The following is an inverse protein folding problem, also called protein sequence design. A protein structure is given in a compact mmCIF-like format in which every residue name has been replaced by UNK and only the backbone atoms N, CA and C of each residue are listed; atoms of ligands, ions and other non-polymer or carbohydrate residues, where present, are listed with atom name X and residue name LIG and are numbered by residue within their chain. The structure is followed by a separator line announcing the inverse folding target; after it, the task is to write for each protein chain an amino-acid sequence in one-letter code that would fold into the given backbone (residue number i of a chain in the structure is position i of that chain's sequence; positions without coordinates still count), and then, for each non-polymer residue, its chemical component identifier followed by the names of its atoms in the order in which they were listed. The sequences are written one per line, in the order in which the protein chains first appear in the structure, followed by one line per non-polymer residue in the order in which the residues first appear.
data_IF_642082963932
#
_entry.id   IF_642082963932
#
_cell.length_a   1.000
_cell.length_b   1.000
_cell.length_c   1.000
_cell.angle_alpha   90.00
_cell.angle_beta   90.00
_cell.angle_gamma   90.00
#
_symmetry.space_group_name_H-M   'P 1'
#
loop_
_entity.id
_entity.type
_entity.pdbx_description
1 polymer ?
#
# COMPACT_ATOMS: atom_id res chain seq x y z
N UNK A 1 -8.12 9.10 -3.78
CA UNK A 1 -8.72 9.74 -3.57
C UNK A 1 -10.16 8.92 -3.76
N UNK A 2 -11.40 8.91 -3.02
CA UNK A 2 -12.80 8.43 -3.03
C UNK A 2 -13.21 8.29 -4.23
N UNK A 3 -12.90 9.99 -4.77
CA UNK A 3 -13.98 10.28 -6.25
C UNK A 3 -13.47 9.41 -7.25
N UNK A 4 -11.79 9.39 -7.59
CA UNK A 4 -11.00 8.74 -8.39
C UNK A 4 -11.59 6.90 -8.57
N UNK A 5 -11.50 6.53 -7.34
CA UNK A 5 -12.04 5.15 -7.26
C UNK A 5 -13.66 4.99 -7.72
N UNK A 6 -14.25 6.04 -7.49
CA UNK A 6 -15.78 5.58 -8.46
C UNK A 6 -15.64 5.57 -9.69
N UNK A 7 -14.90 6.45 -10.22
CA UNK A 7 -14.98 6.79 -11.97
C UNK A 7 -14.63 5.68 -12.36
N UNK A 8 -13.25 4.70 -11.88
CA UNK A 8 -12.76 3.80 -12.72
C UNK A 8 -13.59 2.44 -12.29
N UNK A 9 -14.02 2.26 -11.26
CA UNK A 9 -14.79 1.21 -10.79
C UNK A 9 -16.58 1.02 -11.67
N UNK A 10 -16.93 2.45 -12.46
CA UNK A 10 -17.49 2.99 -13.27
C UNK A 10 -17.21 2.14 -14.38
N UNK A 11 -16.00 2.97 -14.86
CA UNK A 11 -15.73 2.28 -16.56
C UNK A 11 -15.33 0.34 -16.28
N UNK A 12 -14.98 -0.10 -15.28
CA UNK A 12 -14.76 -0.99 -15.32
C UNK A 12 -15.98 -1.86 -14.79
N UNK A 13 -16.92 -1.77 -14.62
CA UNK A 13 -18.85 -1.98 -14.53
C UNK A 13 -19.07 -2.09 -16.14
N UNK A 14 -18.86 -1.27 -16.55
CA UNK A 14 -19.17 -0.97 -18.00
C UNK A 14 -18.52 -1.99 -19.09
N UNK A 15 -17.16 -2.18 -19.04
CA UNK A 15 -16.25 -3.52 -19.79
C UNK A 15 -17.48 -4.92 -18.98
N UNK A 16 -17.18 -4.93 -18.05
CA UNK A 16 -18.13 -6.08 -17.53
C UNK A 16 -19.38 -6.56 -17.75
N UNK A 17 -20.42 -4.99 -18.29
CA UNK A 17 -21.18 -5.48 -18.19
C UNK A 17 -21.48 -5.83 -20.32
N UNK A 18 -20.49 -5.02 -20.97
CA UNK A 18 -20.24 -5.52 -22.01
C UNK A 18 -19.46 -6.63 -22.76
N UNK A 19 -18.80 -7.28 -21.69
CA UNK A 19 -18.43 -8.58 -21.73
C UNK A 19 -19.40 -9.64 -21.67
N UNK A 20 -20.37 -9.01 -20.62
CA UNK A 20 -21.48 -10.45 -20.86
C UNK A 20 -22.22 -10.55 -21.50
N UNK A 21 -22.74 -9.27 -22.61
CA UNK A 21 -23.16 -9.32 -23.75
C UNK A 21 -22.79 -9.64 -24.49
N UNK A 22 -21.59 -9.72 -25.35
CA UNK A 22 -20.89 -9.79 -26.46
C UNK A 22 -19.68 -10.64 -26.18
N UNK A 23 -19.79 -11.60 -25.40
CA UNK A 23 -19.01 -12.90 -24.76
C UNK A 23 -17.75 -12.77 -24.54
N UNK A 24 -17.02 -11.75 -24.74
CA UNK A 24 -15.94 -11.57 -25.12
C UNK A 24 -15.18 -11.10 -23.71
N UNK A 25 -13.88 -11.50 -23.65
CA UNK A 25 -13.49 -11.72 -22.06
C UNK A 25 -12.48 -10.28 -22.19
N UNK A 26 -12.52 -10.16 -20.63
CA UNK A 26 -12.18 -9.03 -19.95
C UNK A 26 -10.63 -9.22 -19.20
N UNK A 27 -9.71 -8.75 -19.79
CA UNK A 27 -8.08 -8.71 -19.31
C UNK A 27 -7.63 -7.25 -18.40
N UNK A 28 -7.13 -7.19 -17.46
CA UNK A 28 -7.04 -6.44 -16.67
C UNK A 28 -5.34 -5.91 -16.71
N UNK A 29 -5.02 -5.09 -16.69
CA UNK A 29 -3.61 -4.03 -16.58
C UNK A 29 -3.44 -3.53 -15.25
N UNK A 30 -2.81 -4.59 -14.33
CA UNK A 30 -2.98 -3.40 -12.71
C UNK A 30 -1.33 -2.97 -12.86
N UNK A 31 -1.33 -2.17 -11.71
CA UNK A 31 -0.32 -1.51 -11.02
C UNK A 31 -0.13 -1.73 -9.82
N UNK A 32 0.83 -2.10 -8.93
CA UNK A 32 0.83 -2.27 -7.85
C UNK A 32 1.48 -1.60 -7.07
N UNK A 33 2.65 -0.36 -7.71
CA UNK A 33 3.73 -0.12 -7.66
C UNK A 33 3.64 2.07 -6.85
N UNK A 34 2.44 1.85 -7.62
CA UNK A 34 2.14 3.66 -7.25
C UNK A 34 1.82 3.76 -5.65
N UNK A 35 2.42 5.09 -4.99
CA UNK A 35 3.20 5.75 -5.27
C UNK A 35 4.20 6.07 -5.38
N UNK A 36 5.07 4.81 -4.96
CA UNK A 36 6.70 4.97 -5.18
C UNK A 36 6.85 5.56 -6.40
N UNK A 37 6.60 4.86 -7.78
CA UNK A 37 7.15 5.28 -8.93
C UNK A 37 6.75 7.15 -9.16
N UNK A 38 5.95 7.01 -8.81
CA UNK A 38 5.31 8.88 -8.96
C UNK A 38 6.84 9.14 -8.06
N UNK A 39 7.28 9.32 -7.07
CA UNK A 39 8.39 9.83 -6.70
C UNK A 39 9.25 9.87 -6.83
N UNK A 40 9.92 8.56 -7.43
CA UNK A 40 10.75 8.31 -8.68
C UNK A 40 11.35 9.20 -9.83
N UNK A 41 9.82 9.27 -10.22
CA UNK A 41 9.70 10.11 -11.51
C UNK A 41 10.28 11.96 -10.93
N UNK A 42 9.33 12.17 -9.83
CA UNK A 42 9.28 13.46 -9.43
C UNK A 42 11.07 14.21 -8.27
N UNK A 43 11.56 12.60 -7.99
CA UNK A 43 13.00 13.12 -6.89
C UNK A 43 12.39 13.41 -5.47
N UNK A 44 11.80 13.13 -5.18
CA UNK A 44 11.46 13.00 -4.07
C UNK A 44 10.71 11.65 -3.59
N UNK A 45 10.93 11.58 -1.99
CA UNK A 45 10.44 10.39 -0.99
C UNK A 45 8.92 10.09 -0.85
N UNK A 46 7.91 9.24 -1.36
CA UNK A 46 6.73 9.64 -1.12
C UNK A 46 6.45 8.55 0.58
N UNK A 47 5.09 8.68 0.83
CA UNK A 47 4.51 8.27 1.81
C UNK A 47 4.27 6.78 1.47
N UNK A 48 4.51 5.55 2.04
CA UNK A 48 4.28 4.20 1.52
C UNK A 48 2.72 3.95 1.63
N UNK A 49 2.11 3.62 -0.03
CA UNK A 49 1.15 3.20 0.03
C UNK A 49 0.64 2.07 -0.03
N UNK A 50 0.63 1.44 1.08
CA UNK A 50 -0.05 0.10 1.74
C UNK A 50 -1.63 0.31 1.34
N UNK A 51 -1.69 -1.01 0.97
CA UNK A 51 -3.39 -1.07 0.32
C UNK A 51 -3.81 -2.23 0.29
N UNK A 52 -3.59 -3.63 0.79
CA UNK A 52 -3.32 -4.71 0.84
C UNK A 52 -5.27 -5.60 1.14
N UNK A 53 -5.56 -4.60 1.97
CA UNK A 53 -7.20 -5.14 1.94
C UNK A 53 -7.79 -4.44 0.82
N UNK A 54 -7.66 -3.41 0.47
CA UNK A 54 -7.95 -3.04 -1.40
C UNK A 54 -7.72 -3.45 -2.44
N UNK A 55 -6.56 -4.31 -2.52
CA UNK A 55 -5.71 -5.22 -3.18
C UNK A 55 -7.18 -6.04 -3.09
N UNK A 56 -7.25 -7.17 -2.12
CA UNK A 56 -7.57 -8.03 -2.00
C UNK A 56 -9.46 -7.97 -2.18
N UNK A 57 -10.12 -7.31 -1.52
CA UNK A 57 -11.00 -7.05 -2.34
C UNK A 57 -11.53 -7.25 -4.08
N UNK A 58 -10.68 -6.34 -4.25
CA UNK A 58 -10.37 -5.70 -5.95
C UNK A 58 -10.53 -7.14 -6.82
N UNK A 59 -9.43 -8.07 -6.16
CA UNK A 59 -9.17 -9.91 -6.55
C UNK A 59 -9.81 -10.18 -6.75
N UNK A 60 -10.66 -10.65 -5.52
CA UNK A 60 -12.31 -11.23 -5.37
C UNK A 60 -13.29 -10.28 -6.30
N UNK A 61 -13.40 -9.06 -5.93
CA UNK A 61 -14.57 -8.80 -7.35
C UNK A 61 -13.97 -9.06 -8.61
N UNK A 62 -12.83 -9.14 -9.19
CA UNK A 62 -12.22 -9.62 -10.73
C UNK A 62 -13.02 -11.27 -10.43
N UNK A 63 -12.60 -12.11 -9.80
CA UNK A 63 -12.96 -13.74 -9.76
C UNK A 63 -14.64 -13.39 -9.63
N UNK A 64 -15.18 -13.04 -9.09
CA UNK A 64 -16.55 -12.73 -8.90
C UNK A 64 -17.17 -12.41 -10.88
N UNK A 65 -16.83 -11.15 -11.41
CA UNK A 65 -17.09 -10.76 -12.61
C UNK A 65 -16.05 -11.53 -13.51
N UNK A 66 -15.79 -12.58 -13.72
CA UNK A 66 -15.15 -13.82 -14.76
C UNK A 66 -13.98 -12.73 -15.30
N UNK A 67 -13.08 -11.88 -14.54
CA UNK A 67 -12.22 -11.50 -15.41
C UNK A 67 -11.01 -12.95 -15.92
N UNK A 68 -10.57 -12.84 -16.94
CA UNK A 68 -10.10 -13.88 -17.50
C UNK A 68 -8.77 -13.91 -17.48
N UNK A 69 -7.84 -12.80 -17.11
CA UNK A 69 -6.73 -12.51 -16.80
C UNK A 69 -6.02 -11.27 -16.53
N UNK A 70 -5.17 -11.38 -16.05
CA UNK A 70 -4.24 -9.92 -15.15
C UNK A 70 -2.94 -9.91 -15.93
N UNK A 71 -2.80 -9.09 -16.37
CA UNK A 71 -1.06 -8.51 -16.08
C UNK A 71 -0.73 -7.63 -14.84
N UNK A 72 0.25 -7.84 -14.35
CA UNK A 72 0.60 -7.28 -13.40
C UNK A 72 1.90 -6.54 -13.52
N UNK A 73 1.62 -5.20 -13.68
CA UNK A 73 3.07 -4.23 -14.01
C UNK A 73 3.32 -3.68 -12.82
N UNK A 74 4.56 -3.94 -11.86
CA UNK A 74 5.24 -3.91 -10.80
C UNK A 74 4.26 -4.18 -9.38
N UNK A 75 5.24 -4.45 -8.35
CA UNK A 75 4.67 -4.83 -7.28
C UNK A 75 5.07 -4.09 -6.45
N UNK A 76 5.04 -3.41 -5.11
CA UNK A 76 6.07 -2.53 -4.63
C UNK A 76 6.28 -3.38 -3.24
N UNK A 77 5.28 -4.10 -2.39
CA UNK A 77 5.98 -4.76 -1.66
C UNK A 77 5.76 -6.01 -1.33
N UNK A 78 6.76 -6.97 -0.26
CA UNK A 78 6.72 -8.20 -0.10
C UNK A 78 5.04 -9.15 0.29
N UNK A 79 4.55 -8.10 0.87
CA UNK A 79 3.03 -8.60 1.69
C UNK A 79 1.95 -8.46 0.34
N UNK A 80 2.37 -7.01 -0.47
CA UNK A 80 1.51 -7.24 -1.27
C UNK A 80 1.49 -8.44 -2.67
N UNK A 81 2.58 -8.58 -2.95
CA UNK A 81 3.17 -9.60 -3.41
C UNK A 81 2.26 -11.31 -3.27
N UNK A 82 2.98 -11.28 -1.61
CA UNK A 82 2.36 -12.73 -1.25
C UNK A 82 1.02 -12.94 -1.35
N UNK A 83 -0.04 -11.81 -0.77
CA UNK A 83 -1.36 -12.06 -0.99
C UNK A 83 -2.20 -11.95 -2.45
N UNK A 84 -1.59 -11.25 -3.08
CA UNK A 84 -1.69 -10.92 -4.43
C UNK A 84 -1.80 -12.52 -5.23
N UNK A 85 -0.71 -12.91 -5.07
CA UNK A 85 -0.66 -14.72 -5.63
C UNK A 85 -1.17 -15.61 -5.17
N UNK A 86 -1.32 -15.59 -3.31
CA UNK A 86 -2.41 -16.55 -2.93
C UNK A 86 -3.95 -16.14 -3.47
N UNK A 87 -4.28 -14.97 -3.60
CA UNK A 87 -5.86 -14.67 -4.23
C UNK A 87 -5.95 -14.66 -5.28
N UNK A 88 -5.03 -14.93 -6.44
CA UNK A 88 -5.03 -15.04 -7.48
C UNK A 88 -5.17 -16.46 -8.42
N UNK A 89 -4.50 -17.33 -7.35
CA UNK A 89 -4.78 -18.90 -7.36
C UNK A 89 -5.89 -19.20 -6.67
N UNK A 90 -6.40 -18.49 -5.45
CA UNK A 90 -7.45 -19.15 -4.60
C UNK A 90 -8.16 -17.57 -3.86
N UNK A 91 -9.24 -17.08 -5.04
CA UNK A 91 -9.81 -16.16 -4.47
C UNK A 91 -10.83 -16.57 -3.61
N UNK A 92 -11.35 -17.55 -2.91
CA UNK A 92 -12.16 -17.85 -1.77
C UNK A 92 -11.45 -17.54 -0.65
N UNK A 93 -9.77 -17.59 -0.19
CA UNK A 93 -9.07 -17.74 0.67
C UNK A 93 -9.32 -16.17 1.14
N UNK A 94 -9.18 -15.83 2.78
CA UNK A 94 -9.12 -15.28 3.35
C UNK A 94 -8.12 -13.95 3.96
N UNK A 95 -8.21 -13.06 3.13
CA UNK A 95 -6.83 -12.23 3.31
C UNK A 95 -6.76 -11.59 4.55
N UNK A 96 -7.40 -11.91 5.81
CA UNK A 96 -6.73 -11.36 6.98
C UNK A 96 -5.97 -12.92 7.67
N UNK A 97 -6.54 -13.89 7.14
CA UNK A 97 -5.34 -15.29 7.57
C UNK A 97 -4.44 -15.28 6.82
N UNK A 98 -4.19 -14.94 5.61
CA UNK A 98 -3.19 -14.52 4.54
C UNK A 98 -2.03 -13.68 4.86
N UNK A 99 -2.41 -12.51 5.61
CA UNK A 99 -1.94 -11.59 6.48
C UNK A 99 -1.48 -12.01 7.94
N UNK A 100 -1.95 -12.86 8.29
CA UNK A 100 -1.23 -13.31 9.78
C UNK A 100 -0.73 -14.56 9.78
N UNK A 101 -0.57 -14.88 8.24
CA UNK A 101 0.25 -16.11 7.71
C UNK A 101 1.23 -15.68 7.04
N UNK A 102 1.73 -14.38 6.58
CA UNK A 102 2.65 -13.76 6.14
C UNK A 102 3.82 -13.64 7.59
N UNK A 103 2.41 -12.48 8.25
CA UNK A 103 3.45 -11.45 9.12
C UNK A 103 4.33 -12.89 10.32
N UNK A 104 3.51 -13.53 10.79
CA UNK A 104 3.99 -14.90 11.78
C UNK A 104 4.82 -15.80 10.86
N UNK A 105 4.92 -15.99 9.91
CA UNK A 105 5.92 -16.95 9.58
C UNK A 105 6.84 -15.92 8.83
N UNK A 106 6.95 -14.77 8.51
CA UNK A 106 7.93 -14.06 7.79
C UNK A 106 9.09 -13.34 9.20
N UNK A 107 8.05 -12.81 10.15
CA UNK A 107 8.82 -12.05 10.97
C UNK A 107 8.60 -12.67 12.51
N UNK A 108 8.00 -14.25 12.44
CA UNK A 108 8.30 -14.68 13.65
C UNK A 108 7.92 -14.10 15.19
N UNK A 109 8.60 -13.81 15.99
CA UNK A 109 7.98 -12.97 17.47
C UNK A 109 7.77 -12.02 16.84
N UNK A 110 8.58 -10.82 16.18
CA UNK A 110 8.53 -9.58 15.79
C UNK A 110 6.87 -9.30 14.76
N UNK A 111 6.12 -10.24 14.71
CA UNK A 111 4.93 -10.36 14.03
C UNK A 111 3.74 -9.28 14.07
N UNK A 112 3.88 -9.16 15.31
CA UNK A 112 2.48 -8.55 16.07
C UNK A 112 3.24 -6.91 15.62
N UNK A 113 4.42 -6.59 15.92
CA UNK A 113 4.62 -5.00 15.63
C UNK A 113 4.76 -4.69 14.25
N UNK A 114 5.34 -6.02 13.97
CA UNK A 114 5.00 -5.67 12.13
C UNK A 114 4.09 -5.37 11.16
N UNK A 115 2.82 -6.42 11.89
CA UNK A 115 1.78 -6.40 11.55
C UNK A 115 1.05 -4.64 11.65
N UNK A 116 1.12 -4.43 12.88
CA UNK A 116 0.70 -3.23 13.87
C UNK A 116 1.39 -1.60 12.67
N UNK A 117 2.70 -1.88 12.37
CA UNK A 117 3.33 -1.13 11.42
C UNK A 117 3.02 -0.98 10.34
N UNK A 118 2.59 -2.27 9.40
CA UNK A 118 1.67 -2.13 8.56
C UNK A 118 0.75 -1.72 8.49
N UNK A 119 -0.10 -1.95 9.31
CA UNK A 119 -1.61 -1.46 9.41
C UNK A 119 -1.42 -0.01 9.66
N UNK A 120 -0.62 0.38 10.44
CA UNK A 120 -0.71 2.54 11.08
C UNK A 120 -0.34 2.95 9.30
N UNK A 121 0.31 2.57 8.60
CA UNK A 121 0.30 3.18 7.21
C UNK A 121 -0.60 3.32 6.52
N UNK A 122 -1.33 1.61 6.36
CA UNK A 122 -2.37 1.15 5.59
C UNK A 122 -3.95 2.64 5.96
N UNK A 123 -3.66 2.21 7.18
CA UNK A 123 -4.78 3.55 7.53
C UNK A 123 -5.07 4.53 7.51
N UNK A 124 -3.48 5.05 7.59
CA UNK A 124 -3.32 6.95 7.36
C UNK A 124 -3.04 7.01 5.88
N UNK A 125 -2.72 5.80 4.75
CA UNK A 125 -2.78 6.65 3.56
C UNK A 125 -4.21 6.22 3.14
N UNK A 126 -5.24 5.13 3.29
CA UNK A 126 -6.66 5.11 3.10
C UNK A 126 -7.32 5.95 3.48
N UNK A 127 -7.02 6.69 4.55
CA UNK A 127 -8.32 7.56 5.41
C UNK A 127 -8.10 9.05 4.87
N UNK A 128 -9.11 9.17 3.19
CA UNK A 128 -9.19 10.28 2.69
C UNK A 128 -9.33 11.67 3.47
N UNK A 129 -9.89 11.85 4.95
CA UNK A 129 -9.32 12.39 5.81
C UNK A 129 -8.05 13.30 6.11
N UNK A 130 -6.92 12.55 5.80
CA UNK A 130 -5.47 12.69 6.44
C UNK A 130 -4.82 13.42 4.70
N UNK A 131 -5.92 13.84 3.77
CA UNK A 131 -5.54 14.73 2.70
C UNK A 131 -6.20 15.99 2.73
N UNK A 132 -5.44 16.82 2.20
CA UNK A 132 -6.00 18.44 2.13
C UNK A 132 -7.14 18.29 1.49
N UNK A 133 -7.55 19.23 2.14
CA UNK A 133 -9.90 19.40 1.51
C UNK A 133 -9.90 19.40 0.37
N UNK A 134 -9.09 20.31 -0.53
CA UNK A 134 -9.31 20.71 -1.93
C UNK A 134 -9.00 19.30 -2.76
N UNK A 135 -8.39 17.97 -2.35
CA UNK A 135 -8.07 17.18 -3.15
C UNK A 135 -9.21 15.84 -2.88
N UNK A 136 -9.46 16.05 -1.33
CA UNK A 136 -10.94 14.90 -1.03
C UNK A 136 -11.80 14.89 -2.41
N UNK A 137 -11.98 16.67 -2.93
CA UNK A 137 -13.03 16.74 -3.76
C UNK A 137 -13.09 17.02 -5.06
N UNK A 138 -11.35 16.54 -5.21
CA UNK A 138 -11.17 16.80 -7.12
C UNK A 138 -11.65 15.01 -7.62
N UNK A 139 -12.23 15.25 -8.99
CA UNK A 139 -12.08 14.17 -10.06
C UNK A 139 -11.15 13.30 -10.41
N UNK A 140 -10.52 14.45 -10.16
CA UNK A 140 -9.09 14.21 -10.87
C UNK A 140 -8.62 13.30 -10.72
N UNK A 141 -7.25 12.26 -11.45
CA UNK A 141 -5.75 11.55 -10.79
C UNK A 141 -5.01 11.89 -9.48
N UNK A 142 -4.98 11.69 -8.45
CA UNK A 142 -4.54 12.02 -7.59
C UNK A 142 -3.29 11.77 -7.81
N UNK A 143 -2.01 12.37 -7.29
CA UNK A 143 -0.44 11.38 -6.95
C UNK A 143 -0.16 12.14 -5.54
N UNK A 144 0.54 12.35 -4.53
CA UNK A 144 1.55 11.99 -3.90
C UNK A 144 2.08 13.51 -3.95
N UNK A 145 2.07 14.79 -3.53
CA UNK A 145 3.74 15.41 -3.42
C UNK A 145 4.22 15.68 -2.15
N UNK A 146 5.28 16.21 -2.57
CA UNK A 146 6.47 15.84 -1.30
C UNK A 146 5.48 16.83 0.25
N UNK A 147 4.69 17.67 0.24
CA UNK A 147 4.05 17.82 1.00
C UNK A 147 2.86 17.04 1.84
N UNK A 148 2.31 16.68 0.92
CA UNK A 148 1.17 15.94 0.93
C UNK A 148 1.65 14.56 1.96
N UNK A 149 2.91 13.94 1.42
CA UNK A 149 3.66 12.82 2.16
C UNK A 149 3.81 12.98 3.94
N UNK A 150 4.96 14.17 3.81
CA UNK A 150 5.21 14.92 4.95
C UNK A 150 4.58 16.12 6.28
N UNK A 151 3.15 16.44 5.53
CA UNK A 151 2.77 17.51 5.92
C UNK A 151 1.16 16.71 6.92
N UNK A 152 1.12 15.59 5.59
CA UNK A 152 -0.49 15.31 5.86
C UNK A 152 -0.77 13.77 6.44
N UNK A 153 0.10 12.76 5.66
CA UNK A 153 0.36 11.40 6.03
C UNK A 153 1.40 11.12 6.69
N UNK A 154 2.60 11.56 6.47
CA UNK A 154 3.79 11.23 7.33
C UNK A 154 3.91 12.30 8.44
N UNK A 155 2.88 12.75 9.24
CA UNK A 155 2.72 13.61 10.44
C UNK A 155 4.03 13.34 11.36
N UNK A 156 4.50 14.55 12.56
CA UNK A 156 4.97 13.98 13.31
C UNK A 156 4.41 13.24 14.14
N UNK A 157 3.65 13.29 14.61
CA UNK A 157 2.96 11.95 15.65
C UNK A 157 2.55 10.79 14.88
N UNK A 158 2.11 10.56 13.64
CA UNK A 158 2.44 9.66 12.70
C UNK A 158 3.45 9.16 12.60
N UNK A 159 5.35 9.59 12.61
CA UNK A 159 6.23 9.04 12.68
C UNK A 159 6.80 8.48 13.95
N UNK A 160 6.29 9.29 15.05
CA UNK A 160 6.55 8.98 16.17
C UNK A 160 5.76 7.61 16.42
N UNK A 161 4.48 7.38 16.23
CA UNK A 161 3.83 6.28 16.59
C UNK A 161 4.53 4.64 15.96
N UNK A 162 4.88 5.34 14.72
CA UNK A 162 5.75 4.13 13.91
C UNK A 162 6.83 3.61 14.29
N UNK A 163 7.95 4.75 15.32
CA UNK A 163 8.65 4.67 15.32
C UNK A 163 9.19 3.74 16.85
N UNK A 164 7.91 3.91 17.46
CA UNK A 164 7.66 3.30 18.65
C UNK A 164 7.55 1.57 18.17
N UNK A 165 6.53 1.61 16.91
CA UNK A 165 6.31 -0.03 16.75
C UNK A 165 7.90 -0.63 16.00
N UNK A 166 8.66 -0.29 15.16
CA UNK A 166 10.17 -0.11 14.74
C UNK A 166 10.87 -0.93 16.04
N UNK A 167 11.27 0.13 16.97
CA UNK A 167 11.87 -0.67 18.21
C UNK A 167 11.03 -1.56 19.09
N UNK A 168 9.72 -1.92 19.08
CA UNK A 168 9.00 -3.46 19.53
C UNK A 168 9.48 -4.25 18.46
N UNK A 169 9.58 -3.67 17.15
CA UNK A 169 10.12 -5.49 16.46
C UNK A 169 11.04 -5.42 16.53
N UNK A 170 11.83 -4.91 16.65
CA UNK A 170 13.78 -4.82 16.87
C UNK A 170 13.60 -5.70 17.97
N UNK A 171 13.23 -5.20 18.74
CA UNK A 171 13.08 -5.54 20.87
C UNK A 171 12.40 -7.12 20.79
N UNK A 172 11.47 -7.41 19.69
CA UNK A 172 10.54 -8.61 19.52
C UNK A 172 11.53 -9.81 18.76
N UNK A 173 12.40 -9.10 17.77
CA UNK A 173 13.53 -10.26 16.94
C UNK A 173 14.34 -11.14 17.54
N UNK A 174 13.88 -12.14 18.26
CA UNK A 174 14.92 -13.01 19.21
C UNK A 174 16.13 -13.88 18.08
N UNK A 175 15.47 -14.73 17.28
CA UNK A 175 16.55 -15.05 16.18
C UNK A 175 16.85 -14.33 14.97
N UNK A 176 18.38 -14.77 14.63
CA UNK A 176 19.10 -13.89 13.81
C UNK A 176 18.28 -13.75 12.14
N UNK A 177 17.81 -14.54 11.92
CA UNK A 177 16.57 -14.63 10.62
C UNK A 177 15.33 -13.52 10.70
N UNK A 178 15.13 -13.43 12.02
CA UNK A 178 14.40 -12.77 12.31
C UNK A 178 14.29 -11.24 12.42
N UNK A 179 16.00 -11.11 13.09
CA UNK A 179 16.78 -9.90 13.21
C UNK A 179 16.84 -9.30 11.64
N UNK A 180 17.29 -10.60 10.58
CA UNK A 180 17.24 -9.86 9.46
C UNK A 180 16.61 -9.32 8.55
N UNK A 181 14.97 -10.10 8.67
CA UNK A 181 14.17 -9.79 8.35
C UNK A 181 13.56 -8.16 8.33
N UNK A 182 13.24 -7.89 9.86
CA UNK A 182 13.03 -6.62 10.59
C UNK A 182 13.79 -5.72 9.83
N UNK A 183 15.67 -5.54 10.12
CA UNK A 183 16.48 -4.50 9.69
C UNK A 183 16.45 -4.65 8.24
N UNK A 184 15.65 -5.63 6.88
CA UNK A 184 15.49 -5.09 5.84
C UNK A 184 14.66 -4.20 5.94
N UNK A 185 13.13 -4.87 6.54
CA UNK A 185 11.85 -4.02 6.13
C UNK A 185 12.33 -2.38 7.08
N UNK A 186 13.36 -2.14 8.48
CA UNK A 186 13.78 -0.58 8.75
C UNK A 186 14.46 -0.14 7.48
N UNK A 187 15.59 -0.67 7.42
CA UNK A 187 15.98 -0.39 5.97
C UNK A 187 15.05 0.54 4.89
N UNK A 188 14.69 -0.32 4.25
CA UNK A 188 14.01 -0.43 3.40
C UNK A 188 12.39 0.69 3.47
N UNK A 189 11.98 0.65 4.28
CA UNK A 189 10.87 1.13 4.83
C UNK A 189 10.53 2.49 5.81
N UNK A 190 11.36 2.38 6.93
CA UNK A 190 11.69 3.42 7.50
C UNK A 190 12.98 3.95 7.28
N UNK A 191 13.61 3.75 7.18
CA UNK A 191 14.85 4.87 6.78
C UNK A 191 14.57 5.47 5.64
N UNK A 192 13.97 4.91 5.03
CA UNK A 192 13.15 5.70 3.34
C UNK A 192 12.19 6.32 3.71
N UNK A 193 11.66 6.85 4.70
CA UNK A 193 10.70 7.46 4.87
C UNK A 193 11.27 8.83 5.95
N UNK A 194 12.20 7.60 7.17
CA UNK A 194 12.43 9.41 7.61
C UNK A 194 13.49 9.91 7.00
N UNK A 195 14.40 9.58 5.80
CA UNK A 195 15.11 10.24 5.16
C UNK A 195 13.85 11.06 4.29
N UNK A 196 13.06 10.64 3.63
CA UNK A 196 12.78 11.40 3.24
C UNK A 196 11.84 12.80 3.72
N UNK A 197 11.04 12.46 5.37
CA UNK A 197 10.83 13.27 5.59
C UNK A 197 11.80 14.95 5.90
N UNK A 198 13.32 13.95 6.67
CA UNK A 198 13.85 15.09 6.71
C UNK A 198 14.56 16.00 5.65
N UNK A 199 14.72 15.36 4.54
CA UNK A 199 15.17 15.89 2.91
C UNK A 199 13.44 17.11 2.83
N UNK A 200 12.71 16.86 3.50
CA UNK A 200 11.71 17.49 2.95
C UNK A 200 11.37 18.71 4.05
N UNK A 201 11.65 18.11 5.43
CA UNK A 201 12.06 19.63 6.51
C UNK A 201 13.16 20.82 6.19
N UNK A 202 14.16 20.07 5.59
CA UNK A 202 15.43 20.61 5.18
C UNK A 202 15.35 21.74 4.28
N UNK A 203 14.75 21.34 3.35
CA UNK A 203 13.94 22.38 1.89
C UNK A 203 13.37 23.69 2.24
N UNK A 204 12.14 23.34 3.43
CA UNK A 204 11.35 23.70 3.73
C UNK A 204 11.84 25.27 4.67
N UNK A 205 12.95 25.02 5.89
CA UNK A 205 13.57 25.71 6.60
C UNK A 205 14.90 26.64 5.60
N UNK A 206 14.95 26.32 4.31
CA UNK A 206 16.09 26.83 3.41
C UNK A 206 15.73 27.91 2.33
N UNK A 207 14.22 27.73 2.42
CA UNK A 207 12.98 29.21 2.02
C UNK A 207 13.04 30.13 2.79
#
# INVERSE_FOLDING_TARGET
APKMKENEVDYYKKWIEESKKSGRPVYLWNYLCFPTERGLVQNFHVFPGFSIHEVAGQIKMYAKDKVRGIFLCGIGEQLDFYITMKLYDNPSLDPDELIDEFFTSYFGKAAKPMSDFYDKIESVYSDSKNYPSDIQTKDAQFHQTESIAWEYLGTDKVMEELEKLVHKAQAAASTPVEKARVDSWVTGVWEYMTTGKAKYISKKTSK
#
